data_IF_405945638119
#
_entry.id   IF_405945638119
#
_cell.length_a   1.000
_cell.length_b   1.000
_cell.length_c   1.000
_cell.angle_alpha   90.00
_cell.angle_beta   90.00
_cell.angle_gamma   90.00
#
_symmetry.space_group_name_H-M   'P 1'
#
loop_
_entity.id
_entity.type
_entity.pdbx_description
1 polymer ?
#
# COMPACT_ATOMS: atom_id res chain seq x y z
N UNK A 1 23.76 22.49 -7.96
CA UNK A 1 22.54 23.11 -9.01
C UNK A 1 21.18 22.98 -7.69
N UNK A 2 20.89 21.26 -8.07
CA UNK A 2 19.64 21.64 -7.04
C UNK A 2 19.49 21.76 -5.38
N UNK A 3 20.03 21.63 -4.73
CA UNK A 3 20.68 21.47 -3.61
C UNK A 3 20.19 23.37 -3.41
N UNK A 4 20.48 24.65 -4.12
CA UNK A 4 20.35 25.92 -4.17
C UNK A 4 19.48 26.02 -3.18
N UNK A 5 19.18 26.87 -2.58
CA UNK A 5 18.03 27.71 -1.62
C UNK A 5 16.98 28.07 -1.77
N UNK A 6 16.85 28.80 -3.09
CA UNK A 6 15.66 29.41 -4.44
C UNK A 6 15.08 28.50 -4.82
N UNK A 7 15.80 27.00 -4.93
CA UNK A 7 15.27 26.05 -6.11
C UNK A 7 14.51 24.74 -5.24
N UNK A 8 15.49 24.71 -3.72
CA UNK A 8 14.80 23.98 -2.95
C UNK A 8 13.18 24.87 -1.89
N UNK A 9 13.39 26.43 -2.12
CA UNK A 9 11.66 26.75 -1.61
C UNK A 9 10.94 26.91 -2.59
N UNK A 10 11.08 26.50 -4.03
CA UNK A 10 10.07 26.52 -4.65
C UNK A 10 9.44 24.92 -5.11
N UNK A 11 10.40 24.24 -4.94
CA UNK A 11 10.43 22.33 -4.37
C UNK A 11 9.30 22.64 -3.51
N UNK A 12 9.65 23.07 -2.43
CA UNK A 12 9.15 23.06 -0.91
C UNK A 12 7.69 23.93 -1.38
N UNK A 13 7.61 25.16 -2.37
CA UNK A 13 6.26 25.41 -2.51
C UNK A 13 5.39 24.57 -3.35
N UNK A 14 6.01 23.96 -4.30
CA UNK A 14 5.14 22.98 -4.89
C UNK A 14 4.67 21.44 -4.09
N UNK A 15 5.81 20.47 -3.33
CA UNK A 15 5.64 19.92 -1.98
C UNK A 15 3.88 19.79 -1.10
N UNK A 16 4.03 21.16 -0.78
CA UNK A 16 3.17 21.75 0.25
C UNK A 16 1.82 22.30 -0.10
N UNK A 17 1.48 22.71 -1.51
CA UNK A 17 0.54 23.23 -2.13
C UNK A 17 -0.60 22.12 -1.94
N UNK A 18 -2.04 23.14 -1.75
CA UNK A 18 -2.91 22.51 -1.16
C UNK A 18 -3.03 22.23 0.50
N UNK A 19 -2.25 22.71 0.96
CA UNK A 19 -2.24 22.17 2.29
C UNK A 19 -1.85 23.45 3.04
N UNK A 20 -2.18 24.33 3.72
CA UNK A 20 -2.48 25.92 4.12
C UNK A 20 -2.09 25.80 5.61
N UNK A 21 -0.69 26.22 6.04
CA UNK A 21 -0.13 26.05 7.14
C UNK A 21 0.26 24.99 7.92
N UNK A 22 0.63 23.90 6.56
CA UNK A 22 1.40 22.75 7.68
C UNK A 22 3.11 22.03 7.64
N UNK A 23 3.78 23.38 6.92
CA UNK A 23 4.70 23.47 7.02
C UNK A 23 4.89 24.45 8.65
N UNK A 24 4.16 25.34 8.94
CA UNK A 24 4.41 25.89 10.69
C UNK A 24 3.79 25.33 11.52
N UNK A 25 2.80 23.84 11.38
CA UNK A 25 2.41 23.22 12.28
C UNK A 25 3.18 22.51 13.45
N UNK A 26 2.94 22.33 14.30
CA UNK A 26 3.61 21.64 15.78
C UNK A 26 4.05 20.12 15.10
N UNK A 27 4.90 19.67 15.35
CA UNK A 27 5.45 18.35 14.89
C UNK A 27 4.48 17.40 15.93
N UNK A 28 3.59 17.28 16.72
CA UNK A 28 2.25 16.98 17.29
C UNK A 28 1.81 16.76 16.16
N UNK A 29 1.00 18.68 15.77
CA UNK A 29 -0.12 18.10 14.91
C UNK A 29 0.07 17.28 13.44
N UNK A 30 1.17 17.64 13.21
CA UNK A 30 1.87 16.66 11.63
C UNK A 30 1.61 15.07 11.47
N UNK A 31 1.98 14.88 12.84
CA UNK A 31 2.00 13.23 13.14
C UNK A 31 0.46 12.75 13.63
N UNK A 32 -0.52 13.47 13.74
CA UNK A 32 -1.75 13.61 14.23
C UNK A 32 -1.93 13.13 12.65
N UNK A 33 -2.01 14.24 11.57
CA UNK A 33 -2.70 14.05 10.08
C UNK A 33 -2.11 13.21 9.48
N UNK A 34 -1.15 12.98 9.44
CA UNK A 34 0.08 11.68 8.89
C UNK A 34 -0.50 10.47 9.24
N UNK A 35 -1.32 10.50 11.02
CA UNK A 35 -1.91 9.07 11.73
C UNK A 35 -2.81 9.27 10.39
N UNK A 36 -4.17 10.11 10.33
CA UNK A 36 -5.10 10.22 9.99
C UNK A 36 -5.25 10.06 8.87
N UNK A 37 -4.37 10.62 8.07
CA UNK A 37 -4.35 10.04 6.77
C UNK A 37 -3.69 8.54 6.08
N UNK A 38 -2.97 8.03 7.24
CA UNK A 38 -2.96 6.73 7.14
C UNK A 38 -3.70 5.31 7.46
N UNK A 39 -4.67 5.89 8.65
CA UNK A 39 -5.50 4.97 8.32
C UNK A 39 -7.04 5.49 7.58
N UNK A 40 -7.19 6.17 6.78
CA UNK A 40 -8.15 7.10 6.06
C UNK A 40 -7.98 6.77 4.63
N UNK A 41 -6.77 6.39 4.47
CA UNK A 41 -6.36 6.02 3.32
C UNK A 41 -7.30 5.03 2.30
N UNK A 42 -8.11 4.34 2.41
CA UNK A 42 -8.92 3.57 1.22
C UNK A 42 -9.97 4.62 1.62
N UNK A 43 -10.25 5.31 2.38
CA UNK A 43 -11.86 6.37 2.14
C UNK A 43 -11.18 7.36 0.66
N UNK A 44 -9.93 7.99 1.27
CA UNK A 44 -9.24 8.99 0.18
C UNK A 44 -9.35 8.23 -0.89
N UNK A 45 -9.00 7.50 -1.65
CA UNK A 45 -8.78 6.39 -2.68
C UNK A 45 -10.01 5.82 -3.45
N UNK A 46 -11.03 5.91 -2.43
CA UNK A 46 -12.50 5.54 -3.02
C UNK A 46 -13.06 7.30 -3.16
N UNK A 47 -13.17 8.19 -2.39
CA UNK A 47 -13.38 9.42 -3.13
C UNK A 47 -12.55 10.06 -4.38
N UNK A 48 -11.21 9.83 -4.31
CA UNK A 48 -10.78 10.68 -5.89
C UNK A 48 -11.47 8.97 -6.70
N UNK A 49 -11.58 7.86 -6.69
CA UNK A 49 -11.99 7.11 -7.97
C UNK A 49 -13.41 7.66 -8.37
N UNK A 50 -14.44 7.72 -7.04
CA UNK A 50 -15.77 8.11 -7.54
C UNK A 50 -16.10 9.65 -7.80
N UNK A 51 -15.24 10.58 -6.83
CA UNK A 51 -15.96 12.03 -7.43
C UNK A 51 -14.08 13.00 -7.37
N UNK A 52 -13.52 12.58 -8.45
CA UNK A 52 -12.45 13.28 -8.63
C UNK A 52 -12.10 14.42 -8.86
N UNK A 53 -13.00 15.77 -9.00
CA UNK A 53 -13.23 16.67 -9.28
C UNK A 53 -13.75 17.71 -7.81
N UNK A 54 -14.07 16.98 -6.67
CA UNK A 54 -14.31 17.28 -5.21
C UNK A 54 -12.65 18.20 -4.96
N UNK A 55 -13.09 18.73 -3.69
CA UNK A 55 -12.18 19.33 -3.32
C UNK A 55 -11.18 18.63 -2.52
N UNK A 56 -11.51 16.95 -2.14
CA UNK A 56 -10.80 16.31 -1.45
C UNK A 56 -9.95 15.29 -2.33
N UNK A 57 -10.77 14.65 -3.93
CA UNK A 57 -10.19 14.43 -4.88
C UNK A 57 -9.20 15.64 -5.20
N UNK A 58 -9.14 16.76 -5.34
CA UNK A 58 -8.34 17.49 -6.07
C UNK A 58 -6.91 17.52 -4.63
N UNK A 59 -7.15 17.64 -3.67
CA UNK A 59 -5.81 17.40 -2.64
C UNK A 59 -5.53 16.01 -3.22
N UNK A 60 -5.77 15.34 -3.36
CA UNK A 60 -5.07 14.02 -3.69
C UNK A 60 -4.19 14.17 -5.06
N UNK A 61 -4.45 14.65 -5.57
CA UNK A 61 -3.44 15.21 -6.67
C UNK A 61 -2.31 15.47 -6.16
N UNK A 62 -2.06 16.14 -5.35
CA UNK A 62 -0.90 17.23 -4.54
C UNK A 62 0.34 16.26 -4.38
N UNK A 63 1.72 16.36 -4.16
CA UNK A 63 2.77 15.56 -4.42
C UNK A 63 2.60 15.14 -3.35
N UNK A 64 3.05 15.77 -2.01
CA UNK A 64 2.71 14.90 -0.33
C UNK A 64 1.55 13.88 0.26
N UNK A 65 0.41 14.48 -0.77
CA UNK A 65 -0.96 13.07 -0.43
C UNK A 65 -0.76 12.19 -1.06
N UNK A 66 -0.06 12.44 -2.43
CA UNK A 66 0.40 11.49 -3.14
C UNK A 66 1.37 10.07 -2.54
N UNK A 67 2.51 11.07 -2.41
CA UNK A 67 3.43 10.00 -1.11
C UNK A 67 2.68 9.37 0.24
N UNK A 68 2.11 10.15 0.63
CA UNK A 68 1.02 9.84 2.08
C UNK A 68 0.47 8.84 1.86
N UNK A 69 -0.86 8.81 0.70
CA UNK A 69 -1.81 7.66 0.47
C UNK A 69 -0.23 6.30 -0.18
N UNK A 70 0.48 6.50 -0.76
CA UNK A 70 0.76 5.73 -1.17
C UNK A 70 2.13 4.90 -0.59
N UNK A 71 2.56 5.42 0.47
CA UNK A 71 3.66 5.27 1.60
C UNK A 71 2.71 4.18 2.61
N UNK A 72 0.90 4.95 3.09
CA UNK A 72 0.12 4.07 4.16
C UNK A 72 -0.03 2.93 3.47
N UNK A 73 -0.65 2.97 2.00
CA UNK A 73 -1.09 1.70 1.23
C UNK A 73 0.02 0.30 1.14
N UNK A 74 1.03 1.14 1.34
CA UNK A 74 2.31 -0.13 1.10
C UNK A 74 2.66 -0.12 2.87
N UNK A 75 2.67 0.20 4.11
CA UNK A 75 2.56 0.19 5.66
C UNK A 75 1.22 -0.62 5.32
N UNK A 76 0.22 -0.55 5.09
CA UNK A 76 -0.74 -1.46 5.42
C UNK A 76 -0.06 -3.00 4.77
N UNK A 77 -0.19 -3.05 3.47
CA UNK A 77 0.84 -4.30 2.66
C UNK A 77 1.26 -4.89 3.83
N UNK A 78 2.42 -4.17 4.23
CA UNK A 78 3.62 -5.04 5.07
C UNK A 78 2.32 -5.66 6.89
N UNK A 79 1.54 -4.84 7.08
CA UNK A 79 0.75 -5.15 8.38
C UNK A 79 -0.07 -6.66 7.65
N UNK A 80 -0.52 -6.25 6.76
CA UNK A 80 -1.60 -7.55 6.18
C UNK A 80 -0.57 -8.62 6.28
N UNK A 81 0.54 -8.96 5.66
CA UNK A 81 1.29 -9.83 5.67
C UNK A 81 2.15 -10.61 7.33
N UNK A 82 1.85 -9.42 8.00
CA UNK A 82 2.36 -9.96 9.70
C UNK A 82 1.20 -10.46 9.53
N UNK A 83 -0.11 -10.06 9.54
CA UNK A 83 -1.01 -10.99 9.92
C UNK A 83 -1.57 -12.54 9.69
N UNK A 84 -1.24 -12.33 8.06
CA UNK A 84 -0.76 -13.55 7.09
C UNK A 84 0.35 -14.73 8.02
N UNK A 85 1.61 -14.43 8.47
CA UNK A 85 2.73 -14.85 9.10
C UNK A 85 1.71 -15.06 10.30
N UNK A 86 0.62 -14.58 11.37
CA UNK A 86 0.26 -14.84 12.27
C UNK A 86 -0.68 -15.86 12.26
N UNK A 87 -0.91 -16.26 11.11
CA UNK A 87 -2.04 -16.96 10.96
C UNK A 87 -3.51 -16.33 11.79
N UNK A 88 -3.42 -14.50 11.89
CA UNK A 88 -4.19 -13.86 12.43
C UNK A 88 -5.87 -14.72 12.21
N UNK A 89 -6.28 -15.01 10.75
CA UNK A 89 -7.49 -15.72 10.35
C UNK A 89 -7.89 -16.99 11.19
N UNK A 90 -7.15 -17.49 11.71
CA UNK A 90 -7.25 -19.34 12.07
C UNK A 90 -7.58 -18.65 13.54
N UNK A 91 -7.17 -17.70 13.87
CA UNK A 91 -6.69 -17.10 15.58
C UNK A 91 -8.37 -16.55 16.23
N UNK A 92 -8.85 -15.76 14.89
CA UNK A 92 -10.25 -15.13 14.76
C UNK A 92 -11.39 -16.10 14.83
N UNK A 93 -10.98 -17.10 13.71
CA UNK A 93 -12.01 -18.24 13.93
C UNK A 93 -12.61 -18.92 15.22
N UNK A 94 -11.04 -19.33 16.14
CA UNK A 94 -11.18 -20.17 16.96
C UNK A 94 -11.83 -19.05 18.28
N UNK A 95 -11.78 -18.12 18.28
CA UNK A 95 -12.15 -16.66 19.32
C UNK A 95 -13.61 -16.64 19.09
N UNK A 96 -14.03 -16.32 17.80
CA UNK A 96 -15.36 -15.64 17.44
C UNK A 96 -16.06 -16.42 16.29
N UNK A 97 -15.33 -17.59 15.35
CA UNK A 97 -16.57 -18.23 14.91
C UNK A 97 -17.43 -19.10 15.13
N UNK A 98 -17.95 -19.25 14.67
CA UNK A 98 -19.16 -20.47 14.91
C UNK A 98 -19.09 -21.67 15.09
N UNK A 99 -19.75 -22.59 15.52
CA UNK A 99 -19.16 -24.17 15.58
C UNK A 99 -19.07 -24.76 14.69
N UNK A 100 -19.64 -24.31 13.58
CA UNK A 100 -19.34 -24.72 12.13
C UNK A 100 -17.84 -24.84 11.60
N UNK A 101 -17.71 -23.55 11.85
CA UNK A 101 -15.84 -22.73 11.31
C UNK A 101 -15.65 -23.14 11.98
N UNK A 102 -15.43 -23.30 13.41
CA UNK A 102 -14.43 -24.21 14.29
C UNK A 102 -14.20 -25.52 13.56
N UNK A 103 -15.12 -26.38 13.16
CA UNK A 103 -15.05 -27.95 12.78
C UNK A 103 -14.56 -28.10 11.43
N UNK A 104 -15.04 -27.39 10.50
CA UNK A 104 -13.95 -27.00 9.42
C UNK A 104 -12.66 -26.65 9.34
N UNK A 105 -12.26 -25.78 10.71
CA UNK A 105 -10.87 -25.30 11.04
C UNK A 105 -9.93 -26.62 11.44
N UNK A 106 -10.62 -27.24 11.72
CA UNK A 106 -10.16 -28.49 12.65
C UNK A 106 -10.20 -29.82 11.83
N UNK A 107 -10.75 -29.40 10.83
CA UNK A 107 -11.14 -30.45 9.60
C UNK A 107 -9.91 -29.93 8.42
N UNK A 108 -9.41 -29.20 8.25
CA UNK A 108 -8.01 -28.40 7.15
C UNK A 108 -6.83 -28.29 8.00
N UNK A 109 -6.84 -28.05 9.49
CA UNK A 109 -5.66 -28.32 9.85
C UNK A 109 -5.12 -30.17 9.87
N UNK A 110 -6.30 -31.19 10.22
CA UNK A 110 -5.79 -32.14 9.50
C UNK A 110 -5.15 -32.42 7.84
N UNK A 111 -6.04 -31.92 7.28
CA UNK A 111 -5.50 -31.73 5.91
C UNK A 111 -4.62 -30.57 5.71
N UNK A 112 -3.10 -31.20 5.79
CA UNK A 112 -1.82 -30.67 5.66
C UNK A 112 -1.37 -30.35 3.86
N UNK A 113 -2.03 -30.75 2.82
CA UNK A 113 -2.23 -30.47 1.49
C UNK A 113 -3.83 -29.61 1.16
N UNK A 114 -3.00 -29.18 -0.27
CA UNK A 114 -3.97 -27.99 -0.81
C UNK A 114 -5.81 -27.60 0.44
N UNK A 115 -4.64 -26.73 1.09
CA UNK A 115 -5.69 -25.79 1.83
C UNK A 115 -5.89 -24.55 0.62
N UNK A 116 -7.60 -24.20 1.20
CA UNK A 116 -7.60 -23.01 0.45
C UNK A 116 -7.11 -21.86 0.89
N UNK A 117 -6.93 -20.67 0.08
CA UNK A 117 -6.49 -19.23 0.01
C UNK A 117 -7.38 -18.69 1.69
N UNK A 118 -6.64 -18.60 2.29
CA UNK A 118 -7.14 -17.41 3.68
C UNK A 118 -7.54 -16.54 2.82
N UNK A 119 -8.39 -15.86 4.34
CA UNK A 119 -9.62 -14.38 3.36
C UNK A 119 -7.77 -13.03 3.26
N UNK A 120 -7.14 -12.87 4.38
CA UNK A 120 -6.02 -11.90 4.43
C UNK A 120 -4.77 -12.44 3.08
N UNK A 121 -4.80 -13.84 3.04
CA UNK A 121 -3.75 -14.31 1.39
C UNK A 121 -4.68 -13.26 0.60
N UNK A 122 -6.07 -13.63 -0.16
CA UNK A 122 -6.66 -13.22 -0.99
C UNK A 122 -6.16 -11.98 -1.05
N UNK A 123 -6.50 -10.82 -0.27
CA UNK A 123 -5.81 -9.82 -0.23
C UNK A 123 -4.56 -9.33 -0.45
N UNK A 124 -3.80 -10.05 -0.26
CA UNK A 124 -2.18 -10.19 -0.50
C UNK A 124 -2.38 -10.20 -1.75
N UNK A 125 -3.03 -11.03 -2.56
CA UNK A 125 -3.03 -11.83 -3.96
C UNK A 125 -3.69 -10.63 -5.21
N UNK A 126 -4.38 -9.41 -4.50
CA UNK A 126 -5.08 -8.41 -5.13
C UNK A 126 -3.68 -7.27 -4.82
N UNK A 127 -3.33 -7.16 -3.72
CA UNK A 127 -1.87 -6.42 -3.77
C UNK A 127 -0.81 -6.78 -4.81
N UNK A 128 -0.47 -7.95 -4.75
CA UNK A 128 0.72 -8.61 -5.93
C UNK A 128 0.56 -7.82 -7.31
N UNK A 129 -0.78 -8.28 -7.30
CA UNK A 129 -1.16 -7.58 -9.24
C UNK A 129 -1.33 -6.63 -9.51
N UNK A 130 -1.73 -5.88 -8.45
CA UNK A 130 -1.87 -3.95 -8.36
C UNK A 130 -0.04 -3.75 -8.79
N UNK A 131 0.96 -4.44 -7.96
CA UNK A 131 2.38 -3.92 -7.77
C UNK A 131 3.10 -4.11 -9.35
N UNK A 132 2.17 -5.62 -9.65
CA UNK A 132 2.88 -5.93 -10.90
C UNK A 132 2.57 -5.31 -12.03
N UNK A 133 1.40 -4.66 -11.71
CA UNK A 133 0.82 -3.62 -12.83
C UNK A 133 1.51 -2.51 -13.03
N UNK A 134 1.47 -2.09 -11.75
CA UNK A 134 2.52 -0.67 -11.77
C UNK A 134 3.96 -0.37 -12.20
N UNK A 135 4.80 -1.68 -11.95
CA UNK A 135 5.97 -2.02 -12.56
C UNK A 135 6.26 -1.87 -14.04
N UNK A 136 4.87 -2.82 -14.72
CA UNK A 136 4.60 -3.05 -15.94
C UNK A 136 4.32 -1.54 -17.05
N UNK A 137 3.74 -0.69 -15.89
CA UNK A 137 3.08 0.15 -16.32
C UNK A 137 4.62 1.66 -17.03
N UNK A 138 5.59 1.34 -15.54
CA UNK A 138 6.79 2.09 -15.63
C UNK A 138 7.44 1.73 -16.93
N UNK A 139 7.50 -0.16 -17.03
CA UNK A 139 8.47 -0.34 -18.06
C UNK A 139 8.02 -0.07 -19.50
N UNK A 140 6.84 0.02 -19.99
CA UNK A 140 6.55 0.72 -20.80
C UNK A 140 6.66 2.43 -20.77
N UNK A 141 6.46 3.15 -19.67
CA UNK A 141 6.46 4.49 -19.83
C UNK A 141 8.22 4.97 -20.40
N UNK A 142 9.31 4.49 -19.55
CA UNK A 142 10.13 4.53 -19.20
C UNK A 142 11.54 3.89 -19.95
N UNK A 143 11.21 3.09 -20.80
CA UNK A 143 11.71 1.72 -21.30
C UNK A 143 12.61 0.82 -20.35
N UNK A 144 12.45 -0.68 -21.11
CA UNK A 144 13.64 -1.75 -19.90
C UNK A 144 15.05 -0.84 -19.63
N UNK A 145 15.91 -0.80 -20.49
CA UNK A 145 17.28 -0.38 -20.48
C UNK A 145 17.50 0.81 -19.35
N UNK A 146 16.41 1.76 -19.04
CA UNK A 146 16.58 2.88 -17.99
C UNK A 146 16.20 2.42 -16.82
N UNK A 147 14.95 1.50 -16.90
CA UNK A 147 13.86 0.65 -15.57
C UNK A 147 14.88 0.11 -15.30
N UNK A 148 15.83 -0.86 -15.74
CA UNK A 148 16.34 -1.62 -14.95
C UNK A 148 18.04 -1.02 -14.50
N UNK A 149 18.24 0.12 -15.10
CA UNK A 149 19.83 1.25 -14.18
C UNK A 149 19.28 1.13 -13.04
N UNK A 150 18.47 1.79 -12.64
CA UNK A 150 17.80 1.73 -11.67
C UNK A 150 17.92 0.31 -10.41
N UNK A 151 18.66 0.25 -8.92
CA UNK A 151 18.76 -0.81 -8.78
C UNK A 151 17.27 -0.98 -7.68
N UNK A 152 16.93 0.27 -7.29
CA UNK A 152 15.52 0.03 -6.89
C UNK A 152 14.63 -0.52 -7.73
N UNK A 153 14.38 -0.42 -9.17
CA UNK A 153 13.52 -1.20 -9.86
C UNK A 153 13.47 -3.10 -10.05
N UNK A 154 15.06 -2.95 -9.78
CA UNK A 154 15.92 -4.64 -9.88
C UNK A 154 14.85 -5.43 -8.63
N UNK A 155 15.35 -4.52 -7.68
CA UNK A 155 14.71 -5.23 -6.02
C UNK A 155 13.04 -5.35 -6.45
N UNK A 156 12.35 -4.26 -7.29
CA UNK A 156 10.85 -4.15 -7.09
C UNK A 156 10.44 -5.79 -7.88
N UNK A 157 10.86 -5.87 -9.33
CA UNK A 157 11.06 -6.58 -10.03
C UNK A 157 10.98 -7.77 -9.27
N UNK A 158 12.32 -7.85 -8.44
CA UNK A 158 12.66 -9.85 -8.27
C UNK A 158 11.36 -9.53 -6.73
N UNK A 159 11.17 -8.91 -6.01
CA UNK A 159 9.99 -9.12 -5.25
C UNK A 159 8.83 -9.62 -5.84
N UNK A 160 8.43 -8.98 -6.97
CA UNK A 160 7.28 -9.10 -7.47
C UNK A 160 7.25 -10.95 -8.24
N UNK A 161 8.28 -10.90 -8.72
CA UNK A 161 8.62 -12.18 -9.22
C UNK A 161 8.42 -12.99 -8.55
N UNK A 162 9.07 -13.33 -7.30
CA UNK A 162 8.45 -14.17 -6.70
C UNK A 162 7.41 -14.23 -5.27
N UNK A 163 7.13 -13.43 -4.86
CA UNK A 163 5.48 -13.39 -5.13
C UNK A 163 4.37 -13.75 -6.19
N UNK A 164 4.87 -13.89 -7.09
CA UNK A 164 3.80 -14.84 -8.66
C UNK A 164 4.70 -16.22 -8.54
N UNK A 165 5.80 -16.51 -7.99
CA UNK A 165 6.23 -17.62 -7.83
C UNK A 165 5.71 -18.46 -6.73
N UNK A 166 5.52 -18.10 -5.35
CA UNK A 166 4.74 -18.58 -4.55
C UNK A 166 3.16 -18.81 -5.03
N UNK A 167 3.00 -17.92 -5.40
CA UNK A 167 1.09 -17.96 -5.92
C UNK A 167 0.77 -18.92 -7.08
N UNK A 168 2.05 -19.69 -7.81
CA UNK A 168 1.50 -20.56 -8.60
C UNK A 168 2.38 -21.73 -8.21
N UNK A 169 2.97 -21.90 -7.74
CA UNK A 169 3.42 -23.46 -6.41
C UNK A 169 2.11 -23.57 -5.65
#
# INVERSE_FOLDING_TARGET
FVAHSNIQQLLSSIWYDGLPGFRRKSIVDKVICIAQVAVLFPLYCLIYMCAPNCRTGQLMRKPFMKFLIHASSYLFFLFILILVSQRADDDFVRIFGTTRMKKELAEQELRQRGQTPSKLELIVVMYVIGFVWEEVQEIFAVGMKSYLRNMWNFIDFLRNSLYVSVMCL
#
